data_IF_203701745535
#
_entry.id   IF_203701745535
#
_cell.length_a   1.000
_cell.length_b   1.000
_cell.length_c   1.000
_cell.angle_alpha   90.00
_cell.angle_beta   90.00
_cell.angle_gamma   90.00
#
_symmetry.space_group_name_H-M   'P 1'
#
loop_
_entity.id
_entity.type
_entity.pdbx_description
1 polymer ?
#
# COMPACT_ATOMS: atom_id res chain seq x y z
N UNK A 1 -25.13 -10.71 10.32
CA UNK A 1 -24.32 -11.02 11.29
C UNK A 1 -22.74 -10.90 10.81
N UNK A 2 -22.13 -9.77 10.40
CA UNK A 2 -20.77 -9.77 10.50
C UNK A 2 -19.51 -10.16 11.04
N UNK A 3 -19.15 -11.11 11.58
CA UNK A 3 -18.07 -11.38 12.67
C UNK A 3 -16.92 -9.96 12.68
N UNK A 4 -16.96 -9.33 14.01
CA UNK A 4 -16.03 -8.50 14.01
C UNK A 4 -14.50 -9.66 14.44
N UNK A 5 -13.82 -9.05 13.06
CA UNK A 5 -12.71 -9.51 12.67
C UNK A 5 -11.45 -8.85 13.50
N UNK A 6 -11.30 -9.35 14.95
CA UNK A 6 -9.91 -8.45 14.85
C UNK A 6 -8.73 -9.44 14.77
N UNK A 7 -7.73 -7.99 14.13
CA UNK A 7 -6.38 -8.95 13.93
C UNK A 7 -5.66 -9.63 14.86
N UNK A 8 -5.21 -10.87 14.79
CA UNK A 8 -4.50 -11.36 15.31
C UNK A 8 -2.97 -10.98 15.72
N UNK A 9 -3.16 -10.85 17.43
CA UNK A 9 -1.64 -9.81 18.22
C UNK A 9 -0.65 -11.29 18.13
N UNK A 10 0.31 -10.73 17.36
CA UNK A 10 1.66 -11.66 17.19
C UNK A 10 2.27 -11.38 18.82
N UNK A 11 2.57 -12.37 19.08
CA UNK A 11 3.32 -12.33 20.47
C UNK A 11 4.62 -12.18 20.53
N UNK A 12 5.13 -13.19 19.20
CA UNK A 12 7.00 -12.97 18.87
C UNK A 12 7.10 -12.95 17.88
N UNK A 13 8.34 -12.31 17.45
CA UNK A 13 8.79 -12.85 16.08
C UNK A 13 9.33 -14.14 15.18
N UNK A 14 9.36 -14.76 16.01
CA UNK A 14 9.31 -16.18 15.69
C UNK A 14 7.79 -16.72 14.86
N UNK A 15 6.53 -16.11 15.85
CA UNK A 15 5.55 -16.42 15.66
C UNK A 15 4.88 -15.71 14.21
N UNK A 16 5.49 -14.36 14.31
CA UNK A 16 5.53 -13.56 12.93
C UNK A 16 6.11 -14.25 12.15
N UNK A 17 7.04 -14.52 12.32
CA UNK A 17 7.52 -15.50 10.34
C UNK A 17 7.26 -16.58 10.39
N UNK A 18 6.77 -17.46 11.39
CA UNK A 18 5.88 -18.91 10.84
C UNK A 18 4.45 -18.66 10.10
N UNK A 19 4.03 -17.36 10.52
CA UNK A 19 2.66 -17.55 9.78
C UNK A 19 3.21 -16.72 8.67
N UNK A 20 3.28 -16.09 8.36
CA UNK A 20 4.46 -15.41 7.23
C UNK A 20 4.85 -16.88 6.41
N UNK A 21 5.47 -17.23 6.45
CA UNK A 21 5.48 -18.22 5.57
C UNK A 21 4.17 -19.43 5.36
N UNK A 22 3.58 -19.52 6.12
CA UNK A 22 2.19 -20.10 5.41
C UNK A 22 1.37 -19.79 4.86
N UNK A 23 0.94 -18.23 4.96
CA UNK A 23 0.41 -17.25 4.31
C UNK A 23 1.47 -17.32 2.36
N UNK A 24 2.66 -17.08 2.79
CA UNK A 24 3.11 -17.03 1.31
C UNK A 24 3.21 -18.37 0.74
N UNK A 25 3.38 -19.67 1.03
CA UNK A 25 3.17 -20.87 0.21
C UNK A 25 1.41 -20.70 0.11
N UNK A 26 0.58 -20.49 0.79
CA UNK A 26 -0.68 -20.62 0.07
C UNK A 26 -1.24 -19.24 -0.97
N UNK A 27 -0.43 -18.35 -1.03
CA UNK A 27 -1.09 -17.60 -1.66
C UNK A 27 0.04 -17.37 -3.13
N UNK A 28 1.11 -18.03 -2.88
CA UNK A 28 2.13 -18.42 -4.10
C UNK A 28 1.58 -19.72 -4.88
N UNK A 29 0.86 -20.30 -4.45
CA UNK A 29 0.01 -21.56 -5.50
C UNK A 29 -0.98 -20.81 -6.13
N UNK A 30 -1.72 -20.04 -6.36
CA UNK A 30 -2.13 -19.08 -7.35
C UNK A 30 -1.74 -18.04 -8.07
N UNK A 31 -0.80 -17.58 -7.83
CA UNK A 31 -0.61 -15.74 -7.57
C UNK A 31 -0.08 -15.81 -9.34
N UNK A 32 0.40 -17.03 -10.06
CA UNK A 32 0.30 -16.63 -11.37
C UNK A 32 -0.63 -16.47 -12.26
N UNK A 33 -1.87 -16.88 -11.72
CA UNK A 33 -3.11 -16.90 -12.33
C UNK A 33 -3.61 -15.89 -11.95
N UNK A 34 -3.92 -15.59 -10.65
CA UNK A 34 -4.55 -14.40 -9.87
C UNK A 34 -3.69 -13.15 -11.04
N UNK A 35 -2.62 -13.28 -11.50
CA UNK A 35 -1.56 -11.84 -11.98
C UNK A 35 -2.16 -11.67 -13.40
N UNK A 36 -2.09 -13.15 -14.31
CA UNK A 36 -2.57 -13.05 -15.35
C UNK A 36 -4.13 -12.70 -16.25
N UNK A 37 -5.08 -13.21 -15.10
CA UNK A 37 -6.38 -12.59 -15.26
C UNK A 37 -6.95 -11.31 -14.53
N UNK A 38 -6.04 -10.87 -13.85
CA UNK A 38 -5.98 -9.58 -12.92
C UNK A 38 -6.86 -9.90 -12.04
N UNK A 39 -7.07 -11.26 -11.60
CA UNK A 39 -8.41 -11.15 -10.51
C UNK A 39 -7.67 -10.77 -8.79
N UNK A 40 -8.28 -9.82 -8.27
CA UNK A 40 -8.30 -9.08 -6.76
C UNK A 40 -7.88 -9.61 -5.97
N UNK A 41 -6.85 -9.77 -5.24
CA UNK A 41 -6.79 -10.61 -4.53
C UNK A 41 -7.33 -10.52 -2.78
N UNK A 42 -8.37 -10.31 -2.94
CA UNK A 42 -9.64 -10.15 -1.82
C UNK A 42 -9.32 -10.39 -0.62
N UNK A 43 -9.03 -12.05 -0.67
CA UNK A 43 -9.79 -12.62 0.69
C UNK A 43 -8.02 -13.35 1.01
N UNK A 44 -6.73 -13.02 0.21
CA UNK A 44 -5.44 -12.78 0.49
C UNK A 44 -5.17 -11.59 1.24
N UNK A 45 -5.75 -10.55 0.76
CA UNK A 45 -5.84 -9.23 1.42
C UNK A 45 -6.49 -8.94 2.93
N UNK A 46 -7.23 -9.44 3.12
CA UNK A 46 -7.78 -9.95 3.97
C UNK A 46 -7.24 -10.82 5.01
N UNK A 47 -6.77 -11.92 4.82
CA UNK A 47 -6.25 -13.08 5.46
C UNK A 47 -4.98 -12.23 5.72
N UNK A 48 -3.77 -11.77 5.14
CA UNK A 48 -2.93 -10.86 5.73
C UNK A 48 -3.60 -9.84 6.80
N UNK A 49 -4.58 -8.90 6.34
CA UNK A 49 -4.96 -8.35 7.62
C UNK A 49 -5.15 -9.07 8.93
N UNK A 50 -6.15 -9.96 8.88
CA UNK A 50 -6.40 -10.51 9.97
C UNK A 50 -4.75 -11.50 10.24
N UNK A 51 -4.23 -12.01 9.86
CA UNK A 51 -2.63 -12.03 10.67
C UNK A 51 -1.90 -11.10 11.10
N UNK A 52 -2.18 -9.98 10.83
CA UNK A 52 -1.62 -9.11 11.90
C UNK A 52 0.52 -9.32 11.17
N UNK A 53 0.40 -9.08 9.95
CA UNK A 53 1.49 -9.54 9.31
C UNK A 53 1.21 -8.34 7.85
N UNK A 54 2.73 -8.48 7.04
CA UNK A 54 3.30 -7.71 5.57
C UNK A 54 3.81 -8.31 5.15
N UNK A 55 4.21 -9.70 5.13
CA UNK A 55 5.04 -10.04 4.33
C UNK A 55 4.32 -11.94 3.76
N UNK A 56 4.23 -11.43 1.90
CA UNK A 56 3.97 -13.04 2.07
C UNK A 56 4.34 -13.15 -0.18
N UNK A 57 4.57 -15.20 -0.69
CA UNK A 57 5.50 -14.73 -1.40
C UNK A 57 4.28 -13.76 -3.06
N UNK A 58 3.63 -13.21 -2.89
CA UNK A 58 2.92 -12.97 -3.73
C UNK A 58 3.04 -11.19 -3.96
N UNK A 59 3.89 -10.78 -5.00
CA UNK A 59 4.23 -9.52 -5.22
C UNK A 59 3.38 -8.11 -4.91
N UNK A 60 2.17 -8.77 -5.65
CA UNK A 60 0.27 -7.44 -5.18
C UNK A 60 0.18 -7.97 -4.01
N UNK A 61 0.26 -8.83 -3.40
CA UNK A 61 -0.10 -9.01 -1.94
C UNK A 61 0.68 -8.45 -0.59
N UNK A 62 1.90 -8.28 -1.40
CA UNK A 62 3.15 -8.30 -0.45
C UNK A 62 2.79 -6.21 -0.62
N UNK A 63 2.65 -5.78 -1.70
CA UNK A 63 3.00 -4.45 -1.84
C UNK A 63 1.61 -3.94 -1.48
N UNK A 64 0.81 -4.39 -1.24
CA UNK A 64 -0.92 -3.52 -1.08
C UNK A 64 -0.57 -2.76 0.12
N UNK A 65 -0.35 -3.43 1.28
CA UNK A 65 0.04 -3.01 2.95
C UNK A 65 0.94 -2.32 3.52
N UNK A 66 2.03 -1.97 2.12
CA UNK A 66 2.76 -1.45 2.72
C UNK A 66 2.55 0.17 3.28
N UNK A 67 2.05 0.83 2.10
CA UNK A 67 1.46 2.25 2.50
C UNK A 67 0.76 2.46 3.66
N UNK A 68 -0.02 1.39 4.23
CA UNK A 68 -0.87 1.25 5.75
C UNK A 68 -0.02 1.43 6.89
N UNK A 69 1.72 0.42 6.85
CA UNK A 69 2.45 0.83 8.19
C UNK A 69 3.47 2.15 7.96
N UNK A 70 3.42 2.63 6.94
CA UNK A 70 4.12 3.93 6.29
C UNK A 70 3.44 5.45 6.96
N UNK A 71 1.93 5.11 6.65
CA UNK A 71 1.05 6.08 7.25
C UNK A 71 0.59 5.89 8.85
N UNK A 72 0.89 4.80 9.57
CA UNK A 72 0.97 4.20 10.90
C UNK A 72 2.49 5.25 11.30
N UNK A 73 3.20 5.18 10.94
CA UNK A 73 4.81 5.82 11.30
C UNK A 73 4.89 7.54 11.10
N UNK A 74 4.26 8.20 10.06
CA UNK A 74 3.92 9.48 10.06
C UNK A 74 2.99 9.69 11.37
N UNK A 75 1.48 8.76 11.22
CA UNK A 75 0.63 8.96 12.38
C UNK A 75 1.38 9.32 13.80
N UNK A 76 2.48 8.36 14.29
CA UNK A 76 3.10 8.11 15.67
C UNK A 76 4.38 9.02 15.82
N UNK A 77 4.58 9.79 14.67
CA UNK A 77 5.72 10.91 14.88
C UNK A 77 5.02 12.54 14.53
N UNK A 78 3.50 12.14 14.07
CA UNK A 78 3.29 13.92 13.47
C UNK A 78 1.58 13.85 14.76
N UNK A 79 1.38 12.38 14.82
CA UNK A 79 -0.33 12.54 15.25
C UNK A 79 -0.11 13.02 16.76
N UNK A 80 -0.99 13.64 17.40
CA UNK A 80 -1.48 13.78 18.69
C UNK A 80 -2.11 12.35 19.34
N UNK A 81 -1.71 12.29 20.76
CA UNK A 81 -2.22 11.10 21.76
C UNK A 81 -3.47 10.60 21.07
N UNK A 82 -4.42 11.21 20.98
CA UNK A 82 -5.73 11.10 20.66
C UNK A 82 -5.85 10.92 19.20
N UNK A 83 -4.96 11.31 18.33
CA UNK A 83 -5.84 10.39 17.05
C UNK A 83 -5.03 9.26 17.00
N UNK A 84 -3.46 9.26 17.38
CA UNK A 84 -2.86 7.57 17.76
C UNK A 84 -3.80 7.07 18.31
N UNK A 85 -4.40 6.91 19.31
CA UNK A 85 -5.08 6.04 20.41
C UNK A 85 -6.44 5.69 19.20
N UNK A 86 -7.08 6.72 18.61
CA UNK A 86 -8.08 6.14 17.82
C UNK A 86 -7.70 5.61 16.59
N UNK A 87 -6.90 5.91 15.64
CA UNK A 87 -6.41 5.42 14.47
C UNK A 87 -5.75 3.71 14.81
N UNK A 88 -4.91 4.10 16.16
CA UNK A 88 -4.40 2.52 16.24
C UNK A 88 -5.97 1.59 16.75
N UNK A 89 -6.75 2.06 17.47
CA UNK A 89 -7.85 1.13 17.68
C UNK A 89 -8.49 0.79 16.96
N UNK A 90 -8.90 1.66 15.78
CA UNK A 90 -9.11 0.95 14.65
C UNK A 90 -8.61 0.14 13.74
N UNK A 91 -7.04 0.41 13.79
CA UNK A 91 -6.40 -0.74 12.96
C UNK A 91 -6.31 -1.90 13.72
N UNK A 92 -6.42 -1.57 15.02
CA UNK A 92 -6.08 -3.36 15.99
C UNK A 92 -7.57 -3.66 15.84
N UNK A 93 -8.67 -3.18 15.54
CA UNK A 93 -9.93 -3.28 15.02
C UNK A 93 -10.36 -3.91 13.74
N UNK A 94 -8.98 -4.11 12.41
CA UNK A 94 -9.02 -4.41 11.72
C UNK A 94 -9.31 -3.80 10.57
N UNK A 95 -9.01 -2.48 10.45
CA UNK A 95 -9.36 -1.63 9.79
C UNK A 95 -8.19 -1.13 8.91
N UNK A 96 -8.54 -1.32 7.22
CA UNK A 96 -7.26 -1.20 6.41
C UNK A 96 -7.52 0.35 6.46
N UNK A 97 -5.64 0.52 5.72
CA UNK A 97 -5.71 1.76 4.86
C UNK A 97 -4.94 1.53 3.86
N UNK A 98 -4.93 2.37 2.74
CA UNK A 98 -4.94 2.77 1.74
C UNK A 98 -4.36 4.00 1.05
N UNK A 99 -3.29 4.17 0.33
CA UNK A 99 -2.76 5.68 -0.13
C UNK A 99 -3.71 6.25 -1.24
N UNK A 100 -3.53 7.82 -0.84
CA UNK A 100 -3.70 8.36 -1.75
C UNK A 100 -2.82 9.64 -2.38
N UNK A 101 -1.61 9.17 -2.45
CA UNK A 101 -0.47 10.45 -2.00
C UNK A 101 -0.33 10.77 -3.80
N UNK A 102 0.49 10.03 -4.32
CA UNK A 102 0.81 10.77 -5.90
C UNK A 102 -0.15 11.43 -7.10
N UNK A 103 0.25 12.23 -8.09
CA UNK A 103 -0.63 13.21 -8.67
C UNK A 103 0.31 12.43 -10.17
N UNK A 104 -0.69 12.40 -11.57
CA UNK A 104 -0.41 12.73 -12.71
C UNK A 104 -0.69 14.04 -12.83
N UNK A 105 0.42 14.76 -13.41
CA UNK A 105 0.38 16.26 -13.99
C UNK A 105 1.94 16.44 -14.73
N UNK A 106 1.84 17.97 -15.06
CA UNK A 106 3.19 18.42 -15.41
C UNK A 106 3.74 19.04 -13.96
N UNK A 107 3.03 18.60 -12.67
CA UNK A 107 4.05 19.72 -11.44
C UNK A 107 5.48 18.80 -10.82
N UNK A 108 5.93 19.40 -10.30
CA UNK A 108 7.16 18.77 -9.79
C UNK A 108 6.29 18.05 -8.56
N UNK A 109 7.44 16.70 -8.07
CA UNK A 109 6.52 15.64 -7.13
C UNK A 109 6.11 16.21 -5.75
N UNK A 110 6.85 17.10 -5.44
CA UNK A 110 6.86 18.02 -4.38
C UNK A 110 5.48 19.20 -4.38
N UNK A 111 4.93 19.31 -5.20
CA UNK A 111 4.16 20.11 -5.69
C UNK A 111 2.39 19.25 -5.68
N UNK A 112 1.47 19.46 -4.70
CA UNK A 112 0.68 18.21 -4.92
C UNK A 112 -0.93 19.45 -5.04
N UNK A 113 -1.48 19.14 -5.67
CA UNK A 113 -2.87 19.85 -6.46
C UNK A 113 -4.03 19.60 -5.86
N UNK A 114 -3.65 18.39 -5.00
CA UNK A 114 -4.67 17.84 -4.19
C UNK A 114 -4.71 19.42 -2.89
N UNK A 115 -6.02 19.71 -2.57
CA UNK A 115 -6.06 20.68 -1.43
C UNK A 115 -7.28 20.41 -0.80
N UNK A 116 -6.22 20.42 0.61
CA UNK A 116 -6.98 20.91 1.74
C UNK A 116 -7.46 21.83 2.53
N UNK A 117 -8.97 22.88 2.04
CA UNK A 117 -9.24 24.11 2.71
C UNK A 117 -9.63 24.31 3.92
N UNK A 118 -9.42 24.91 4.98
CA UNK A 118 -10.48 25.70 6.53
C UNK A 118 -11.91 25.58 5.36
N UNK A 119 -12.57 25.39 6.61
CA UNK A 119 -14.23 25.33 6.73
C UNK A 119 -14.27 25.51 8.10
N UNK A 120 -14.38 26.64 8.23
CA UNK A 120 -15.18 26.90 9.78
C UNK A 120 -13.50 26.32 10.64
N UNK A 121 -14.56 24.63 11.32
CA UNK A 121 -13.21 24.73 12.39
C UNK A 121 -12.89 22.89 11.56
N UNK A 122 -13.48 22.35 10.81
CA UNK A 122 -12.68 21.05 9.93
C UNK A 122 -12.48 22.12 8.40
N UNK A 123 -12.71 21.33 7.96
CA UNK A 123 -11.77 20.85 6.64
C UNK A 123 -12.92 20.47 5.05
N UNK A 124 -12.20 21.41 3.75
CA UNK A 124 -13.13 20.62 2.86
C UNK A 124 -11.39 19.63 2.04
N UNK A 125 -11.86 18.70 1.62
CA UNK A 125 -10.63 17.68 0.73
C UNK A 125 -11.08 17.95 -0.88
N UNK A 126 -9.98 18.08 -1.62
CA UNK A 126 -10.47 18.73 -3.41
C UNK A 126 -9.33 18.18 -4.24
N UNK A 127 -9.42 16.86 -4.87
CA UNK A 127 -8.46 16.84 -6.06
C UNK A 127 -8.41 15.65 -6.52
N UNK A 128 -7.23 15.18 -7.19
CA UNK A 128 -7.55 13.83 -7.63
C UNK A 128 -6.14 13.31 -7.25
N UNK A 129 -5.66 11.87 -7.10
CA UNK A 129 -4.73 11.28 -6.78
C UNK A 129 -5.04 9.67 -7.69
N UNK A 130 -3.10 9.75 -8.01
CA UNK A 130 -3.28 8.35 -8.86
C UNK A 130 -2.47 7.12 -7.90
N UNK A 131 -2.12 5.88 -8.65
CA UNK A 131 -0.83 5.11 -7.89
C UNK A 131 -1.61 4.88 -6.20
N UNK A 132 -2.79 5.00 -6.02
CA UNK A 132 -3.46 4.82 -5.03
C UNK A 132 -3.58 3.14 -4.60
N UNK A 133 -2.66 2.96 -4.66
CA UNK A 133 -2.24 1.49 -4.11
C UNK A 133 -3.13 0.82 -2.70
N UNK A 134 -4.28 -0.27 -3.12
CA UNK A 134 -5.04 -0.81 -2.05
C UNK A 134 -6.22 0.23 -2.31
N UNK A 135 -6.49 1.00 -2.64
CA UNK A 135 -7.56 1.97 -2.54
C UNK A 135 -8.92 0.65 -2.85
N UNK A 136 -9.11 0.17 -3.42
CA UNK A 136 -10.57 -0.95 -3.75
C UNK A 136 -10.29 -1.68 -2.81
N UNK A 137 -9.93 -1.99 -1.34
CA UNK A 137 -9.28 -2.75 -0.65
C UNK A 137 -9.55 -2.12 0.69
N UNK A 138 -9.56 -0.81 1.07
CA UNK A 138 -9.43 -0.04 2.04
C UNK A 138 -10.81 -0.20 2.90
N UNK A 139 -10.69 0.42 4.09
CA UNK A 139 -11.50 1.00 4.87
C UNK A 139 -11.73 2.82 5.07
N UNK A 140 -10.40 2.90 5.21
CA UNK A 140 -9.75 4.38 4.86
C UNK A 140 -8.81 4.86 3.71
N UNK A 141 -8.86 5.85 3.38
CA UNK A 141 -8.01 6.64 2.44
C UNK A 141 -7.00 7.69 2.89
N UNK A 142 -6.17 7.02 2.90
CA UNK A 142 -4.94 8.76 3.65
C UNK A 142 -4.27 9.21 2.63
N UNK A 143 -4.55 10.29 2.31
CA UNK A 143 -4.88 11.19 1.42
C UNK A 143 -4.01 12.49 2.14
N UNK A 144 -2.65 12.45 1.28
CA UNK A 144 -1.71 13.48 1.44
C UNK A 144 -2.81 14.79 0.50
N UNK A 145 -2.53 16.17 1.17
CA UNK A 145 -2.67 17.23 0.60
C UNK A 145 -1.90 18.79 0.81
N UNK A 146 -2.35 19.30 -0.02
CA UNK A 146 -1.88 21.43 0.47
C UNK A 146 -2.49 21.15 1.24
N UNK A 147 -2.53 22.03 2.50
CA UNK A 147 -2.52 23.00 3.48
C UNK A 147 -3.22 24.57 2.86
N UNK A 148 -3.66 24.93 2.48
CA UNK A 148 -4.20 26.04 1.84
C UNK A 148 -5.35 26.85 2.30
N UNK A 149 -4.94 27.74 2.73
CA UNK A 149 -6.41 28.49 3.65
C UNK A 149 -6.67 29.90 2.98
N UNK A 150 -6.49 29.55 1.34
CA UNK A 150 -6.39 30.67 0.59
C UNK A 150 -6.24 30.04 -0.84
N UNK A 151 -7.48 30.91 -2.43
CA UNK A 151 -7.37 30.14 -3.52
C UNK A 151 -5.82 30.10 -4.29
N UNK A 152 -5.13 30.60 -3.76
CA UNK A 152 -3.44 30.38 -4.53
C UNK A 152 -3.22 29.07 -4.90
N UNK A 153 -2.68 29.00 -5.62
CA UNK A 153 -2.13 27.20 -6.62
C UNK A 153 -1.05 26.98 -5.39
N UNK A 154 -1.13 25.70 -5.38
CA UNK A 154 -0.18 25.03 -3.96
C UNK A 154 1.13 25.14 -4.84
N UNK A 155 2.38 25.38 -4.27
CA UNK A 155 3.70 25.37 -4.70
C UNK A 155 4.13 24.30 -3.85
N UNK A 156 5.87 24.36 -3.83
CA UNK A 156 6.62 23.12 -3.74
C UNK A 156 6.85 24.10 -2.16
N UNK A 157 6.77 25.09 -1.44
CA UNK A 157 6.50 25.36 -0.35
C UNK A 157 5.62 25.22 1.03
N UNK A 158 4.32 25.24 0.19
CA UNK A 158 2.97 24.78 0.52
C UNK A 158 3.17 23.74 1.29
N UNK A 159 2.51 23.82 2.66
CA UNK A 159 2.57 22.72 3.96
C UNK A 159 1.51 21.84 3.56
N UNK A 160 2.21 20.57 3.75
CA UNK A 160 1.19 19.22 3.74
C UNK A 160 0.64 18.77 4.98
N UNK A 161 -0.69 18.06 4.46
CA UNK A 161 -1.12 17.04 5.66
C UNK A 161 -1.60 15.63 4.54
N UNK A 162 -1.83 14.96 6.25
CA UNK A 162 -2.41 13.76 5.12
C UNK A 162 -4.08 13.78 6.71
N UNK A 163 -4.89 13.54 5.34
CA UNK A 163 -6.35 13.23 5.94
C UNK A 163 -6.62 11.72 5.64
N UNK A 164 -7.35 11.52 6.85
CA UNK A 164 -7.76 9.86 7.09
C UNK A 164 -9.49 10.00 6.41
N UNK A 165 -9.99 9.53 5.01
CA UNK A 165 -10.79 9.90 4.46
C UNK A 165 -11.53 8.09 4.56
N UNK A 166 -12.82 7.97 5.30
CA UNK A 166 -13.30 6.44 5.48
C UNK A 166 -13.70 6.43 4.08
N UNK A 167 -14.20 5.41 3.38
CA UNK A 167 -14.48 4.78 2.37
C UNK A 167 -16.22 4.58 2.78
N UNK A 168 -16.79 5.49 1.67
CA UNK A 168 -18.20 5.88 1.63
C UNK A 168 -18.45 7.11 2.39
N UNK A 169 -17.52 7.80 2.37
CA UNK A 169 -17.93 9.55 2.49
C UNK A 169 -18.06 10.13 1.62
N UNK A 170 -19.14 10.97 1.51
CA UNK A 170 -19.94 11.75 0.31
C UNK A 170 -18.50 12.40 -0.58
N UNK A 171 -18.60 12.60 -2.02
CA UNK A 171 -17.61 12.97 -2.55
C UNK A 171 -16.46 12.11 -2.75
N UNK A 172 -15.73 11.37 -2.06
CA UNK A 172 -15.15 10.29 -2.32
C UNK A 172 -15.35 8.97 -3.32
N UNK A 173 -14.57 9.44 -4.58
CA UNK A 173 -14.45 7.94 -5.45
C UNK A 173 -13.37 7.01 -6.03
N UNK A 174 -13.19 6.04 -5.49
CA UNK A 174 -12.21 5.26 -6.04
C UNK A 174 -12.19 4.71 -7.45
N UNK A 175 -12.02 4.38 -8.58
CA UNK A 175 -11.51 4.11 -9.68
C UNK A 175 -11.10 3.24 -9.83
N UNK A 176 -11.46 1.82 -10.86
CA UNK A 176 -10.64 0.71 -10.51
C UNK A 176 -10.41 0.53 -12.07
N UNK A 177 -9.38 1.74 -12.73
CA UNK A 177 -8.73 2.05 -13.61
C UNK A 177 -6.84 1.44 -13.90
N UNK A 178 -6.59 0.90 -12.87
CA UNK A 178 -5.19 0.37 -12.97
C UNK A 178 -5.08 -0.37 -13.92
N UNK A 179 -4.02 -0.52 -14.67
CA UNK A 179 -3.44 -0.96 -15.77
C UNK A 179 -1.94 -1.36 -16.12
N UNK A 180 -1.05 -1.68 -15.28
CA UNK A 180 -0.08 -1.56 -15.00
C UNK A 180 1.00 -2.92 -15.50
N UNK A 181 1.91 -3.00 -16.15
CA UNK A 181 2.45 -4.71 -16.80
C UNK A 181 2.60 -5.25 -15.73
N UNK A 182 3.00 -5.01 -14.63
CA UNK A 182 3.49 -5.85 -13.39
C UNK A 182 2.96 -5.47 -11.99
N UNK A 183 2.41 -6.27 -10.93
CA UNK A 183 1.84 -5.49 -10.06
C UNK A 183 0.34 -5.50 -9.96
N UNK A 184 -0.28 -6.38 -10.68
CA UNK A 184 -1.74 -6.21 -11.83
C UNK A 184 -2.90 -6.29 -11.08
N UNK A 185 -2.34 -6.73 -9.86
CA UNK A 185 -3.63 -6.82 -9.15
C UNK A 185 -3.31 -5.78 -7.43
N UNK A 186 -3.11 -5.18 -7.46
CA UNK A 186 -2.41 -4.14 -6.21
C UNK A 186 -3.23 -3.01 -6.06
N UNK A 187 -4.77 -2.88 -6.81
CA UNK A 187 -5.65 -2.03 -7.18
C UNK A 187 -5.04 -0.05 -7.20
N UNK A 188 -3.81 0.06 -7.89
CA UNK A 188 -2.86 1.08 -7.69
C UNK A 188 -3.84 2.16 -8.53
N UNK A 189 -5.53 2.24 -8.86
CA UNK A 189 -6.11 3.27 -9.85
C UNK A 189 -6.20 4.78 -9.01
N UNK A 190 -7.17 5.09 -9.60
CA UNK A 190 -7.63 6.59 -8.91
C UNK A 190 -7.99 6.60 -8.14
N UNK A 191 -7.93 8.22 -7.14
CA UNK A 191 -8.66 8.52 -6.25
C UNK A 191 -9.04 9.73 -6.65
N UNK A 192 -10.30 9.91 -6.63
CA UNK A 192 -11.42 11.52 -6.88
C UNK A 192 -11.92 11.76 -5.68
N UNK A 193 -11.86 12.90 -5.11
CA UNK A 193 -11.82 13.96 -3.98
C UNK A 193 -12.90 15.16 -4.32
N UNK A 194 -13.84 15.59 -4.19
CA UNK A 194 -14.56 15.89 -5.13
C UNK A 194 -15.72 16.43 -3.18
N UNK A 195 -15.06 17.98 -2.96
CA UNK A 195 -15.27 18.80 -1.65
C UNK A 195 -15.78 17.90 -0.74
N UNK A 196 -15.12 16.95 -0.44
CA UNK A 196 -14.97 16.61 0.95
C UNK A 196 -14.95 16.68 2.12
N UNK A 197 -15.69 16.68 2.97
CA UNK A 197 -15.85 17.68 4.32
C UNK A 197 -14.84 16.06 5.27
N UNK A 198 -14.13 17.44 5.62
CA UNK A 198 -12.47 16.23 6.67
C UNK A 198 -12.98 16.94 8.42
N UNK A 199 -13.32 16.25 9.09
CA UNK A 199 -13.34 16.68 10.36
C UNK A 199 -11.57 16.93 10.56
N UNK A 200 -11.45 18.20 11.63
CA UNK A 200 -10.06 18.30 11.99
C UNK A 200 -9.36 17.55 12.85
N UNK A 201 -10.07 16.69 13.67
CA UNK A 201 -9.66 15.80 14.46
C UNK A 201 -8.66 14.52 13.36
N UNK A 202 -9.53 14.40 11.95
CA UNK A 202 -8.39 13.51 11.42
C UNK A 202 -7.47 13.69 10.05
N UNK A 203 -7.11 15.28 10.65
CA UNK A 203 -5.92 15.52 10.16
C UNK A 203 -4.45 15.65 10.52
N UNK A 204 -3.67 14.98 10.29
CA UNK A 204 -2.39 14.89 10.95
C UNK A 204 -1.81 16.13 10.02
N UNK A 205 -0.26 16.49 10.55
CA UNK A 205 0.67 17.87 10.06
C UNK A 205 1.07 16.42 9.08
N UNK A 206 2.16 16.52 8.13
CA UNK A 206 3.04 15.93 7.54
C UNK A 206 4.17 16.56 7.20
N UNK A 207 4.72 18.15 6.49
CA UNK A 207 5.70 18.48 6.77
C UNK A 207 6.37 18.61 7.45
N UNK A 208 6.23 18.19 8.99
CA UNK A 208 7.07 18.52 9.92
C UNK A 208 7.85 17.82 10.22
N UNK A 209 7.63 16.39 9.69
CA UNK A 209 7.92 14.86 9.68
C UNK A 209 9.46 15.17 9.00
N UNK A 210 10.17 16.01 7.86
CA UNK A 210 10.98 16.38 6.87
C UNK A 210 11.51 17.66 7.90
N UNK A 211 11.56 18.08 8.66
CA UNK A 211 12.16 19.66 9.16
C UNK A 211 13.27 18.55 10.31
N UNK A 212 13.68 17.56 10.64
CA UNK A 212 15.25 16.55 10.95
C UNK A 212 15.19 15.24 10.36
N UNK A 213 16.52 15.58 11.54
CA UNK A 213 16.60 13.40 10.83
C UNK A 213 15.53 12.17 11.40
N UNK A 214 14.79 11.63 10.50
CA UNK A 214 13.63 10.67 10.29
C UNK A 214 14.17 9.41 9.96
N UNK A 215 13.32 8.41 10.57
CA UNK A 215 14.01 6.97 9.87
C UNK A 215 12.50 6.28 8.78
N UNK A 216 11.31 7.93 8.78
CA UNK A 216 10.15 7.32 8.30
C UNK A 216 10.86 7.10 6.46
N UNK A 217 11.37 7.83 5.42
CA UNK A 217 11.74 7.57 4.68
C UNK A 217 12.20 6.10 4.27
N UNK A 218 13.47 5.40 5.56
CA UNK A 218 14.45 4.53 4.95
C UNK A 218 13.47 3.35 5.13
N UNK A 219 12.66 2.98 6.14
CA UNK A 219 11.44 2.45 6.75
C UNK A 219 10.69 2.29 5.48
N UNK A 220 10.16 3.16 4.70
CA UNK A 220 9.17 3.09 3.72
C UNK A 220 10.49 2.22 2.14
N UNK A 221 11.77 2.64 2.40
CA UNK A 221 12.07 1.79 1.14
C UNK A 221 13.16 0.27 1.76
N UNK A 222 13.05 0.21 3.23
CA UNK A 222 13.24 -0.77 3.47
C UNK A 222 11.99 -1.97 3.71
N UNK A 223 10.76 -1.68 3.48
CA UNK A 223 9.76 -2.87 2.77
C UNK A 223 9.84 -2.45 1.57
N UNK A 224 9.87 -1.65 0.68
CA UNK A 224 10.06 -2.01 -0.84
C UNK A 224 11.18 -2.77 -1.01
N UNK A 225 12.29 -2.84 -0.81
CA UNK A 225 13.91 -3.75 -0.98
C UNK A 225 13.12 -5.38 -0.55
N UNK A 226 12.50 -5.20 0.92
CA UNK A 226 11.92 -6.59 1.18
C UNK A 226 11.03 -7.20 0.34
N UNK A 227 10.05 -6.77 -0.46
CA UNK A 227 9.43 -6.94 -1.46
C UNK A 227 10.44 -7.50 -2.59
N UNK A 228 10.78 -6.43 -3.72
CA UNK A 228 12.19 -7.04 -4.30
C UNK A 228 12.68 -7.95 -3.72
N UNK A 229 13.47 -8.66 -2.88
CA UNK A 229 14.50 -9.69 -2.85
C UNK A 229 13.29 -10.57 -2.57
N UNK A 230 11.95 -10.87 -2.20
CA UNK A 230 10.75 -11.82 -2.41
C UNK A 230 10.98 -12.14 -3.23
N UNK A 231 10.40 -11.23 -4.52
CA UNK A 231 9.84 -11.39 -5.54
C UNK A 231 11.40 -12.14 -6.43
N UNK A 232 12.78 -11.87 -6.27
CA UNK A 232 13.73 -12.03 -6.83
C UNK A 232 14.08 -14.00 -6.26
N UNK A 233 13.43 -14.22 -4.96
CA UNK A 233 13.92 -15.54 -4.46
C UNK A 233 12.75 -15.80 -4.89
N UNK A 234 11.70 -15.62 -5.35
CA UNK A 234 10.23 -16.88 -5.96
C UNK A 234 11.03 -17.08 -6.98
N UNK A 235 11.38 -15.74 -8.06
CA UNK A 235 11.67 -15.87 -9.74
C UNK A 235 13.18 -17.25 -9.43
N UNK A 236 14.05 -16.97 -8.50
CA UNK A 236 15.07 -18.05 -8.70
C UNK A 236 14.50 -19.21 -8.24
N UNK A 237 13.80 -20.02 -7.44
CA UNK A 237 12.91 -21.00 -6.53
C UNK A 237 12.67 -21.31 -8.23
N UNK A 238 11.84 -20.85 -8.88
CA UNK A 238 10.72 -21.18 -10.03
C UNK A 238 11.59 -21.31 -11.12
N UNK A 239 12.60 -20.68 -11.44
CA UNK A 239 13.77 -20.88 -12.71
C UNK A 239 14.34 -22.22 -12.06
N UNK A 240 14.96 -22.45 -10.75
CA UNK A 240 15.78 -23.80 -10.70
C UNK A 240 14.49 -25.04 -11.11
N UNK A 241 13.09 -24.65 -10.62
CA UNK A 241 12.56 -26.14 -11.44
C UNK A 241 11.74 -26.07 -11.93
N UNK A 242 11.56 -24.72 -12.90
CA UNK A 242 11.96 -25.06 -14.50
C UNK A 242 13.34 -25.58 -15.27
N UNK A 243 14.40 -25.13 -14.88
CA UNK A 243 15.68 -25.86 -14.88
C UNK A 243 16.12 -26.74 -14.96
N UNK A 244 15.02 -27.82 -14.17
CA UNK A 244 15.28 -29.31 -13.79
C UNK A 244 14.42 -29.88 -14.45
N UNK A 245 13.35 -29.31 -15.38
CA UNK A 245 12.11 -30.10 -16.21
C UNK A 245 12.47 -29.75 -17.91
N UNK A 246 13.43 -28.64 -18.15
CA UNK A 246 14.28 -28.38 -19.46
C UNK A 246 14.29 -29.69 -20.24
N UNK A 247 14.34 -29.47 -21.17
CA UNK A 247 14.85 -30.83 -22.07
C UNK A 247 16.30 -30.36 -22.81
N UNK A 248 17.03 -30.65 -23.09
CA UNK A 248 18.45 -30.35 -23.58
C UNK A 248 17.46 -30.19 -25.37
N UNK A 249 18.34 -29.46 -26.12
CA UNK A 249 18.12 -29.24 -27.02
C UNK A 249 18.28 -30.57 -28.17
N UNK A 250 17.85 -30.82 -29.09
CA UNK A 250 17.51 -32.15 -29.72
C UNK A 250 18.57 -32.94 -30.32
N UNK A 251 19.48 -31.72 -30.95
CA UNK A 251 20.81 -32.08 -31.31
C UNK A 251 22.24 -31.56 -30.24
N UNK A 252 22.47 -31.79 -28.93
CA UNK A 252 23.04 -31.20 -27.85
C UNK A 252 23.77 -32.80 -27.76
N UNK A 253 22.95 -33.72 -28.11
CA UNK A 253 23.37 -35.01 -28.01
C UNK A 253 23.66 -35.31 -25.89
N UNK A 254 23.28 -34.44 -25.17
CA UNK A 254 23.72 -34.71 -23.61
C UNK A 254 21.71 -35.04 -23.26
N UNK A 255 22.04 -35.62 -21.65
CA UNK A 255 21.04 -36.08 -20.83
C UNK A 255 20.18 -34.89 -20.74
N UNK A 256 20.72 -34.01 -20.03
CA UNK A 256 20.16 -32.87 -19.27
C UNK A 256 20.21 -31.60 -19.75
N UNK A 257 19.47 -30.30 -19.92
CA UNK A 257 19.66 -29.26 -20.19
C UNK A 257 20.24 -28.73 -19.55
N UNK A 258 20.91 -29.00 -18.03
CA UNK A 258 21.76 -28.13 -17.95
C UNK A 258 23.26 -28.81 -18.17
N UNK A 259 23.41 -29.49 -19.05
CA UNK A 259 24.46 -30.18 -19.85
C UNK A 259 25.25 -29.52 -21.27
N UNK A 260 24.25 -28.95 -21.89
CA UNK A 260 23.89 -28.55 -22.95
C UNK A 260 24.90 -26.97 -23.16
N UNK A 261 26.01 -27.01 -23.98
CA UNK A 261 26.79 -26.30 -24.10
C UNK A 261 26.62 -24.51 -24.11
N UNK A 262 25.93 -24.34 -25.08
CA UNK A 262 25.25 -23.71 -25.57
C UNK A 262 25.95 -23.27 -27.15
#
# INVERSE_FOLDING_TARGET
MTASTTAARLGSCEEALRVAAQLADSFAAEAGQRDANRDLPRDEVRALAESGLLAAADPSIAQIPQSHFTFLEALRTQGSAEQCRFFYGKVLGGTLLANAQSERGPHPINVDTTVLRRRGDDYILSGRKFYSTGALFADVIVVRASLSDDSDTPDAGTPKVIAFVPRGTDGLTIVDDWDGMGQRTTASGTVVLDDIAVPASSVVPYSPLFSGPTTYGAQAQLVHAAIDVGIATGALVEATVQARRARPHFEADVRRAVEDPC
#
